data_IF_250860620108
#
_entry.id   IF_250860620108
#
_cell.length_a   1.000
_cell.length_b   1.000
_cell.length_c   1.000
_cell.angle_alpha   90.00
_cell.angle_beta   90.00
_cell.angle_gamma   90.00
#
_symmetry.space_group_name_H-M   'P 1'
#
loop_
_entity.id
_entity.type
_entity.pdbx_description
1 polymer ?
#
# COMPACT_ATOMS: atom_id res chain seq x y z
N UNK A 1 33.08 32.14 1.07
CA UNK A 1 32.47 30.30 0.68
C UNK A 1 33.71 30.10 -0.40
N UNK A 2 34.19 28.58 0.32
CA UNK A 2 35.31 28.73 -1.05
C UNK A 2 34.77 28.17 -2.28
N UNK A 3 35.06 28.68 -3.49
CA UNK A 3 34.37 27.95 -4.55
C UNK A 3 34.18 26.48 -5.22
N UNK A 4 33.63 25.76 -5.48
CA UNK A 4 33.67 24.43 -5.79
C UNK A 4 34.65 24.77 -7.21
N UNK A 5 35.64 24.32 -7.49
CA UNK A 5 36.65 23.85 -8.74
C UNK A 5 36.34 22.49 -9.07
N UNK A 6 36.58 22.90 -10.30
CA UNK A 6 36.00 21.80 -11.16
C UNK A 6 36.93 20.32 -10.63
N UNK A 7 38.12 20.76 -11.08
CA UNK A 7 38.93 19.47 -10.07
C UNK A 7 38.52 18.82 -8.45
N UNK A 8 38.12 19.65 -7.54
CA UNK A 8 37.35 19.48 -6.46
C UNK A 8 36.03 18.92 -6.46
N UNK A 9 35.23 19.01 -7.87
CA UNK A 9 34.05 18.18 -7.93
C UNK A 9 34.39 16.76 -8.42
N UNK A 10 35.35 16.96 -9.78
CA UNK A 10 35.55 15.45 -9.72
C UNK A 10 35.90 14.62 -9.22
N UNK A 11 37.10 15.12 -7.74
CA UNK A 11 37.74 14.82 -6.86
C UNK A 11 36.31 13.88 -5.97
N UNK A 12 35.41 14.59 -5.57
CA UNK A 12 34.05 14.14 -4.53
C UNK A 12 33.57 13.63 -5.58
N UNK A 13 32.93 13.75 -6.86
CA UNK A 13 32.22 12.87 -7.36
C UNK A 13 32.86 11.08 -7.62
N UNK A 14 34.30 10.97 -7.95
CA UNK A 14 34.75 9.80 -7.93
C UNK A 14 34.58 9.42 -6.44
N UNK A 15 35.28 9.68 -5.66
CA UNK A 15 34.88 9.57 -4.15
C UNK A 15 33.10 8.84 -3.70
N UNK A 16 32.39 9.76 -4.21
CA UNK A 16 30.75 9.08 -4.17
C UNK A 16 30.68 7.73 -5.13
N UNK A 17 31.48 7.65 -6.12
CA UNK A 17 31.34 6.29 -7.02
C UNK A 17 31.61 5.53 -6.67
N UNK A 18 32.18 5.25 -5.51
CA UNK A 18 33.04 4.27 -4.76
C UNK A 18 32.31 4.00 -3.61
N UNK A 19 31.27 4.69 -3.02
CA UNK A 19 29.87 4.55 -1.93
C UNK A 19 29.06 3.01 -2.65
N UNK A 20 29.10 2.01 -1.37
CA UNK A 20 28.50 0.94 -1.72
C UNK A 20 27.03 1.60 -1.59
N UNK A 21 26.13 2.53 -3.06
CA UNK A 21 24.85 2.67 -2.27
C UNK A 21 24.11 2.09 -2.32
N UNK A 22 23.90 0.39 -1.78
CA UNK A 22 23.42 -0.92 -1.31
C UNK A 22 22.55 0.16 -0.30
N UNK A 23 21.34 -0.42 -0.47
CA UNK A 23 20.26 0.40 0.81
C UNK A 23 20.07 1.68 0.53
N UNK A 24 20.93 2.67 -0.12
CA UNK A 24 20.22 4.06 -1.01
C UNK A 24 18.89 3.88 -0.88
N UNK A 25 17.94 3.63 -0.12
CA UNK A 25 16.39 4.21 -0.62
C UNK A 25 16.16 5.68 -1.13
N UNK A 26 15.93 5.82 -1.90
CA UNK A 26 14.99 7.50 -2.39
C UNK A 26 13.73 7.23 -1.55
N UNK A 27 13.78 8.33 -0.77
CA UNK A 27 12.37 8.71 -0.02
C UNK A 27 11.15 7.92 -0.73
N UNK A 28 11.16 7.84 -1.95
CA UNK A 28 9.97 7.03 -2.70
C UNK A 28 9.10 6.00 -2.33
N UNK A 29 8.10 6.14 -2.17
CA UNK A 29 7.51 4.71 -2.51
C UNK A 29 7.24 3.87 -3.27
N UNK A 30 7.63 2.60 -3.28
CA UNK A 30 7.53 1.81 -4.28
C UNK A 30 5.98 1.66 -5.04
N UNK A 31 4.94 1.74 -4.04
CA UNK A 31 4.04 2.40 -5.20
C UNK A 31 2.64 2.68 -3.67
N UNK A 32 1.72 3.09 -3.92
CA UNK A 32 0.78 3.41 -2.87
C UNK A 32 -0.25 2.51 -3.14
N UNK A 33 -1.06 1.87 -2.18
CA UNK A 33 -2.30 0.72 -2.17
C UNK A 33 -2.82 1.34 -0.79
N UNK A 34 -4.50 1.33 -1.93
CA UNK A 34 -5.49 1.16 -0.92
C UNK A 34 -6.86 0.09 -0.55
N UNK A 35 -6.39 -0.20 0.49
CA UNK A 35 -6.97 -1.52 1.50
C UNK A 35 -8.34 -1.31 2.04
N UNK A 36 -9.09 -2.26 1.31
CA UNK A 36 -10.21 -1.86 2.14
C UNK A 36 -10.71 -3.34 3.33
N UNK A 37 -10.75 -2.94 4.48
CA UNK A 37 -11.19 -4.20 5.80
C UNK A 37 -12.30 -3.82 6.18
N UNK A 38 -13.10 -4.77 6.65
CA UNK A 38 -14.09 -4.85 7.64
C UNK A 38 -13.74 -4.33 9.29
N UNK A 39 -14.55 -3.28 9.58
CA UNK A 39 -13.94 -2.77 10.66
C UNK A 39 -14.75 -3.75 11.59
N UNK A 40 -14.09 -3.92 12.18
CA UNK A 40 -14.08 -5.31 13.26
C UNK A 40 -14.97 -4.68 14.41
N UNK A 41 -16.50 -5.59 14.94
CA UNK A 41 -16.93 -5.22 16.13
C UNK A 41 -15.93 -5.35 17.33
N UNK A 42 -14.68 -6.84 17.26
CA UNK A 42 -13.97 -6.49 18.50
C UNK A 42 -13.04 -5.41 18.70
N UNK A 43 -13.45 -4.71 20.24
CA UNK A 43 -12.10 -3.36 19.65
C UNK A 43 -10.70 -3.34 19.66
N UNK A 44 -10.33 -4.30 19.62
CA UNK A 44 -8.51 -4.59 19.40
C UNK A 44 -8.32 -5.12 17.67
N UNK A 45 -9.64 -5.19 17.25
CA UNK A 45 -9.58 -6.06 15.93
C UNK A 45 -8.72 -5.08 14.37
N UNK A 46 -9.30 -4.09 14.44
CA UNK A 46 -8.68 -3.14 13.64
C UNK A 46 -7.25 -2.46 13.84
N UNK A 47 -6.36 -2.43 15.21
CA UNK A 47 -5.10 -1.95 15.72
C UNK A 47 -4.35 -3.21 15.45
N UNK A 48 -4.68 -4.35 15.42
CA UNK A 48 -3.92 -5.76 15.14
C UNK A 48 -3.95 -5.83 13.54
N UNK A 49 -5.03 -5.17 12.58
CA UNK A 49 -4.26 -5.38 10.75
C UNK A 49 -3.84 -4.27 10.75
N UNK A 50 -4.12 -2.86 11.54
CA UNK A 50 -3.34 -1.96 10.96
C UNK A 50 -1.40 -2.15 11.32
N UNK A 51 -1.63 -2.83 12.67
CA UNK A 51 -0.03 -3.53 13.22
C UNK A 51 0.54 -4.71 11.79
N UNK A 52 -0.45 -5.61 11.11
CA UNK A 52 0.17 -6.57 10.21
C UNK A 52 0.50 -5.69 8.95
N UNK A 53 -0.55 -4.96 8.71
CA UNK A 53 -0.47 -4.64 7.37
C UNK A 53 0.85 -3.77 7.26
N UNK A 54 1.10 -2.47 8.57
CA UNK A 54 2.08 -1.62 8.63
C UNK A 54 3.66 -2.00 8.68
N UNK A 55 3.63 -3.35 9.16
CA UNK A 55 4.63 -4.31 9.54
C UNK A 55 5.07 -4.61 7.38
N UNK A 56 4.25 -5.28 7.00
CA UNK A 56 4.88 -5.87 5.95
C UNK A 56 5.22 -4.26 4.71
N UNK A 57 4.14 -2.92 4.88
CA UNK A 57 4.40 -1.68 4.16
C UNK A 57 5.14 -1.03 4.62
N UNK A 58 6.06 -0.96 5.33
CA UNK A 58 7.74 -0.23 5.75
C UNK A 58 8.63 -1.98 5.31
N UNK A 59 8.39 -2.97 5.35
CA UNK A 59 9.68 -3.89 4.71
C UNK A 59 9.48 -3.45 3.53
N UNK A 60 8.55 -3.40 2.68
CA UNK A 60 7.60 -3.36 1.27
C UNK A 60 8.11 -2.26 0.49
N UNK A 61 8.40 -1.13 1.33
CA UNK A 61 8.59 0.49 0.93
C UNK A 61 7.55 0.98 0.00
N UNK A 62 6.08 0.48 0.61
CA UNK A 62 5.28 0.31 0.34
C UNK A 62 4.06 1.29 0.96
N UNK A 63 3.75 2.65 0.63
CA UNK A 63 2.44 3.14 1.32
C UNK A 63 0.98 2.85 1.38
N UNK A 64 0.60 2.51 2.54
CA UNK A 64 -0.62 1.82 2.19
C UNK A 64 -2.07 2.85 3.16
N UNK A 65 -3.03 3.12 2.69
CA UNK A 65 -4.38 3.53 2.86
C UNK A 65 -5.01 2.41 3.13
N UNK A 66 -5.54 2.43 4.38
CA UNK A 66 -6.37 1.37 5.22
C UNK A 66 -7.68 2.26 5.79
N UNK A 67 -8.52 1.31 4.61
CA UNK A 67 -10.15 2.18 4.94
C UNK A 67 -10.81 0.54 6.12
N UNK A 68 -11.73 1.19 7.48
CA UNK A 68 -11.96 0.44 7.68
C UNK A 68 -13.82 0.01 7.79
N UNK A 69 -14.36 -0.32 6.91
CA UNK A 69 -15.48 -0.12 6.72
C UNK A 69 -17.02 -1.04 7.27
N UNK A 70 -17.61 -0.48 7.91
CA UNK A 70 -18.94 -0.73 8.93
C UNK A 70 -19.68 -1.90 8.02
N UNK A 71 -19.87 -2.92 8.81
CA UNK A 71 -21.52 -3.77 8.08
C UNK A 71 -22.66 -3.06 9.06
N UNK A 72 -22.59 -2.00 9.85
CA UNK A 72 -23.62 -1.54 9.87
C UNK A 72 -24.26 -0.88 9.04
N UNK A 73 -25.36 -0.99 8.34
CA UNK A 73 -26.45 -0.38 7.80
C UNK A 73 -25.84 -1.18 6.49
N UNK A 74 -25.57 -2.13 6.22
CA UNK A 74 -24.42 -2.88 5.06
C UNK A 74 -23.86 -1.18 4.11
N UNK A 75 -23.34 -0.92 4.92
CA UNK A 75 -22.08 -0.03 4.29
C UNK A 75 -21.34 -0.49 3.36
N UNK A 76 -20.73 -1.62 4.27
CA UNK A 76 -19.50 -2.13 3.10
C UNK A 76 -19.94 -3.14 1.82
N UNK A 77 -20.94 -3.15 2.01
CA UNK A 77 -21.49 -3.68 0.57
C UNK A 77 -22.36 -3.27 -0.07
N UNK A 78 -22.80 -1.88 0.01
CA UNK A 78 -23.03 -0.63 -0.12
C UNK A 78 -21.84 0.04 -1.18
N UNK A 79 -20.53 -0.03 -0.51
CA UNK A 79 -19.32 0.71 -1.04
C UNK A 79 -18.80 -0.43 -2.13
N UNK A 80 -18.98 -1.45 -2.02
CA UNK A 80 -18.36 -2.87 -2.58
C UNK A 80 -19.12 -2.81 -4.53
N UNK A 81 -20.66 -2.44 -4.19
CA UNK A 81 -21.70 -2.27 -5.10
C UNK A 81 -21.41 -0.63 -5.97
N UNK A 82 -21.16 0.61 -5.32
CA UNK A 82 -20.40 1.58 -6.21
C UNK A 82 -19.10 1.43 -6.91
N UNK A 83 -18.07 0.52 -6.11
CA UNK A 83 -16.67 0.89 -6.80
C UNK A 83 -16.64 -0.05 -7.93
N UNK A 84 -17.44 -1.17 -7.57
CA UNK A 84 -17.99 -2.05 -9.02
C UNK A 84 -18.63 -1.57 -10.32
N UNK A 85 -19.68 -0.82 -10.03
CA UNK A 85 -20.27 0.11 -10.82
C UNK A 85 -18.98 1.55 -11.45
N UNK A 86 -18.36 1.92 -10.02
CA UNK A 86 -17.63 2.98 -10.71
C UNK A 86 -16.14 2.37 -11.33
N UNK A 87 -16.24 1.17 -11.70
CA UNK A 87 -14.66 0.94 -11.51
C UNK A 87 -13.41 1.71 -11.16
N UNK A 88 -13.65 1.93 -9.89
CA UNK A 88 -13.08 2.70 -9.19
C UNK A 88 -12.82 2.83 -7.82
N UNK A 89 -12.18 2.35 -7.06
CA UNK A 89 -12.12 1.95 -5.45
C UNK A 89 -11.14 1.53 -4.74
N UNK A 90 -10.87 0.80 -4.01
CA UNK A 90 -10.39 0.18 -3.38
C UNK A 90 -9.18 -1.08 -3.86
N UNK A 91 -7.95 -0.92 -4.13
CA UNK A 91 -6.85 -1.76 -4.38
C UNK A 91 -7.07 -3.35 -4.25
N UNK A 92 -7.50 -3.48 -3.05
CA UNK A 92 -7.74 -5.03 -2.22
C UNK A 92 -8.88 -4.65 -1.28
N UNK A 93 -9.93 -5.42 -1.23
CA UNK A 93 -10.71 -6.03 -0.39
C UNK A 93 -10.98 -7.29 0.20
N UNK A 94 -11.22 -6.99 1.49
CA UNK A 94 -11.11 -7.86 2.38
C UNK A 94 -12.77 -8.73 2.50
N UNK A 95 -12.85 -9.70 1.37
CA UNK A 95 -14.94 -10.01 0.94
C UNK A 95 -14.98 -10.88 1.89
N UNK A 96 -15.86 -11.21 1.75
CA UNK A 96 -16.53 -12.01 3.18
C UNK A 96 -17.24 -13.10 2.54
N UNK A 97 -17.72 -14.41 2.79
CA UNK A 97 -17.63 -15.41 2.13
C UNK A 97 -18.34 -15.83 1.26
N UNK A 98 -19.30 -15.00 0.62
CA UNK A 98 -20.45 -14.84 -0.74
C UNK A 98 -20.20 -13.86 -1.30
N UNK A 99 -19.49 -12.54 -1.37
CA UNK A 99 -19.44 -11.69 -1.65
C UNK A 99 -17.56 -11.52 -2.80
N UNK A 100 -17.31 -12.56 -2.85
CA UNK A 100 -16.14 -12.95 -3.59
C UNK A 100 -16.79 -13.50 -4.90
N UNK A 101 -17.89 -14.67 -4.81
CA UNK A 101 -18.46 -14.75 -5.99
C UNK A 101 -19.00 -13.97 -6.80
N UNK A 102 -19.89 -12.94 -5.98
CA UNK A 102 -20.84 -11.86 -6.17
C UNK A 102 -20.09 -11.13 -7.35
N UNK A 103 -18.61 -10.76 -6.99
CA UNK A 103 -18.08 -9.81 -7.72
C UNK A 103 -16.61 -9.86 -8.58
N UNK A 104 -16.76 -11.47 -8.63
CA UNK A 104 -15.78 -12.35 -9.20
C UNK A 104 -15.04 -11.56 -10.52
N UNK A 105 -16.17 -11.28 -11.37
CA UNK A 105 -16.20 -10.60 -12.96
C UNK A 105 -15.39 -9.16 -12.53
N UNK A 106 -15.45 -8.67 -11.53
CA UNK A 106 -14.89 -7.09 -11.56
C UNK A 106 -13.17 -7.64 -10.65
N UNK A 107 -13.05 -8.99 -10.34
CA UNK A 107 -11.58 -8.95 -9.72
C UNK A 107 -10.72 -9.68 -10.08
N UNK A 108 -9.03 -9.18 -9.87
CA UNK A 108 -8.29 -10.01 -10.59
C UNK A 108 -7.91 -11.20 -9.83
N UNK A 109 -8.05 -12.45 -10.80
CA UNK A 109 -7.33 -13.88 -10.53
C UNK A 109 -6.01 -13.42 -10.14
N UNK A 110 -6.01 -14.53 -8.82
CA UNK A 110 -4.34 -14.36 -7.93
C UNK A 110 -4.10 -15.94 -8.42
N UNK A 111 -4.55 -16.72 -8.74
CA UNK A 111 -4.26 -18.07 -8.63
C UNK A 111 -2.51 -18.34 -8.97
N UNK A 112 -1.82 -17.67 -9.60
CA UNK A 112 -0.53 -17.48 -9.67
C UNK A 112 0.44 -16.98 -8.27
N UNK A 113 0.30 -16.65 -6.99
CA UNK A 113 1.24 -16.62 -6.05
C UNK A 113 1.25 -17.86 -5.51
#
# INVERSE_FOLDING_TARGET
MPSLSRRRALQVSAAASALPLVNVHTASSAGRLTLAFWDHWVPAGNDAMRKVVNAWAEKSHVDVKLDFLSAVGNKIDLTMGAEAMARAGHDVFAFDQWTVHQWSEQLMPVDDV
#
